data_IF_535975335075
#
_entry.id   IF_535975335075
#
_cell.length_a   1.000
_cell.length_b   1.000
_cell.length_c   1.000
_cell.angle_alpha   90.00
_cell.angle_beta   90.00
_cell.angle_gamma   90.00
#
_symmetry.space_group_name_H-M   'P 1'
#
loop_
_entity.id
_entity.type
_entity.pdbx_description
1 polymer ?
#
# COMPACT_ATOMS: atom_id res chain seq x y z
N UNK A 1 -6.40 11.53 -6.07
CA UNK A 1 -5.99 11.10 -4.60
C UNK A 1 -5.74 12.12 -3.40
N UNK A 2 -6.71 11.87 -2.88
CA UNK A 2 -6.79 12.79 -1.03
C UNK A 2 -7.38 11.93 -0.46
N UNK A 3 -6.98 11.43 0.77
CA UNK A 3 -7.83 10.15 1.91
C UNK A 3 -7.09 11.18 3.54
N UNK A 4 -7.90 10.56 4.15
CA UNK A 4 -7.44 10.91 5.45
C UNK A 4 -7.75 9.01 5.84
N UNK A 5 -6.53 8.41 6.70
CA UNK A 5 -7.01 6.95 7.04
C UNK A 5 -6.22 6.95 8.34
N UNK A 6 -6.48 6.04 9.45
CA UNK A 6 -5.95 5.67 10.49
C UNK A 6 -4.79 4.69 10.69
N UNK A 7 -3.57 5.41 10.85
CA UNK A 7 -2.18 5.46 10.88
C UNK A 7 -1.96 3.89 11.27
N UNK A 8 -2.62 2.89 12.80
CA UNK A 8 -2.45 1.49 12.85
C UNK A 8 -3.07 0.78 11.78
N UNK A 9 -4.37 1.00 11.47
CA UNK A 9 -4.96 0.08 10.29
C UNK A 9 -4.03 0.16 8.85
N UNK A 10 -3.32 1.38 8.27
CA UNK A 10 -2.41 1.43 7.49
C UNK A 10 -0.72 0.82 7.81
N UNK A 11 -0.81 0.81 8.96
CA UNK A 11 0.35 0.03 9.39
C UNK A 11 0.38 -1.61 8.90
N UNK A 12 -1.00 -2.15 9.88
CA UNK A 12 -1.16 -3.46 10.13
C UNK A 12 -1.31 -3.76 7.94
N UNK A 13 -2.09 -3.05 7.41
CA UNK A 13 -2.31 -3.41 6.06
C UNK A 13 -0.81 -3.15 5.16
N UNK A 14 0.23 -2.68 5.17
CA UNK A 14 1.73 -2.54 4.90
C UNK A 14 2.41 -3.23 5.00
N UNK A 15 2.41 -3.99 6.44
CA UNK A 15 3.18 -5.14 7.10
C UNK A 15 2.24 -6.59 6.46
N UNK A 16 1.26 -6.59 6.41
CA UNK A 16 0.49 -7.88 5.60
C UNK A 16 1.20 -8.05 4.62
N UNK A 17 1.20 -6.98 3.82
CA UNK A 17 1.66 -7.20 2.05
C UNK A 17 3.30 -7.17 1.60
N UNK A 18 3.79 -6.60 3.09
CA UNK A 18 5.13 -6.51 2.69
C UNK A 18 6.05 -7.62 2.53
N UNK A 19 5.62 -9.08 3.04
CA UNK A 19 6.20 -10.71 2.05
C UNK A 19 6.57 -10.69 0.61
N UNK A 20 5.45 -9.69 -0.20
CA UNK A 20 5.53 -10.83 -1.43
C UNK A 20 6.13 -9.87 -2.13
N UNK A 21 6.36 -8.36 -2.08
CA UNK A 21 6.61 -7.34 -2.32
C UNK A 21 8.53 -7.25 -2.33
N UNK A 22 9.36 -8.51 -2.15
CA UNK A 22 10.79 -8.41 -1.88
C UNK A 22 11.12 -7.89 -2.93
N UNK A 23 12.62 -7.66 -2.64
CA UNK A 23 13.71 -6.95 -3.47
C UNK A 23 13.98 -7.77 -5.22
N UNK A 24 13.33 -7.28 -6.23
CA UNK A 24 13.15 -7.42 -7.52
C UNK A 24 13.74 -6.88 -8.18
N UNK A 25 15.05 -7.34 -8.97
CA UNK A 25 16.59 -6.12 -9.29
C UNK A 25 15.84 -6.18 -11.25
N UNK A 26 15.31 -7.42 -11.65
CA UNK A 26 14.68 -7.33 -12.94
C UNK A 26 13.67 -6.39 -13.36
N UNK A 27 13.13 -6.50 -12.30
CA UNK A 27 11.34 -6.29 -12.66
C UNK A 27 11.19 -5.15 -11.06
N UNK A 28 11.84 -3.93 -11.09
CA UNK A 28 11.82 -2.77 -9.68
C UNK A 28 10.41 -2.81 -9.67
N UNK A 29 9.39 -2.99 -10.50
CA UNK A 29 8.00 -2.21 -10.23
C UNK A 29 7.34 -3.20 -9.22
N UNK A 30 7.55 -4.63 -8.98
CA UNK A 30 7.20 -5.15 -8.32
C UNK A 30 7.78 -4.96 -6.55
N UNK A 31 8.66 -4.42 -6.26
CA UNK A 31 9.10 -3.95 -4.78
C UNK A 31 8.08 -2.95 -4.47
N UNK A 32 6.83 -2.35 -5.51
CA UNK A 32 5.29 -1.19 -4.99
C UNK A 32 4.53 -2.04 -4.46
N UNK A 33 3.96 -1.07 -3.92
CA UNK A 33 2.53 -1.12 -3.43
C UNK A 33 2.06 -0.06 -4.18
N UNK A 34 0.56 -0.98 -5.14
CA UNK A 34 -0.59 -0.39 -5.25
C UNK A 34 -1.76 0.20 -4.59
N UNK A 35 -1.43 1.85 -4.21
CA UNK A 35 -2.57 2.29 -3.36
C UNK A 35 -3.51 2.82 -4.26
N UNK A 36 -4.53 2.50 -4.12
CA UNK A 36 -5.86 2.84 -4.49
C UNK A 36 -6.95 3.16 -3.92
N UNK A 37 -7.67 4.50 -3.87
CA UNK A 37 -8.86 4.85 -3.30
C UNK A 37 -9.92 4.97 -4.05
N UNK A 38 -11.24 4.51 -3.75
CA UNK A 38 -12.51 4.31 -3.59
C UNK A 38 -13.58 4.45 -2.78
N UNK A 39 -14.33 5.51 -3.16
CA UNK A 39 -15.19 5.71 -2.14
C UNK A 39 -15.03 5.87 -0.77
N UNK A 40 -15.32 4.51 0.06
CA UNK A 40 -14.89 4.53 2.09
C UNK A 40 -13.71 3.62 1.69
N UNK A 41 -12.92 3.64 1.00
CA UNK A 41 -12.07 2.66 1.24
C UNK A 41 -10.70 2.49 0.59
N UNK A 42 -9.35 2.36 0.68
CA UNK A 42 -8.28 2.68 0.55
C UNK A 42 -7.93 0.92 0.45
N UNK A 43 -7.29 0.34 -0.97
CA UNK A 43 -6.84 -1.23 -1.09
C UNK A 43 -5.55 -0.83 -1.67
N UNK A 44 -4.90 -1.37 -0.64
CA UNK A 44 -3.27 -1.41 -0.34
C UNK A 44 -3.21 -3.45 -1.49
N UNK A 45 -2.24 -3.38 -2.57
CA UNK A 45 -2.18 -3.96 -3.39
C UNK A 45 -0.39 -4.72 -4.19
N UNK A 46 0.03 -5.37 -3.94
CA UNK A 46 1.48 -5.92 -4.14
C UNK A 46 0.95 -7.65 -4.88
N UNK A 47 1.86 -7.83 -5.66
CA UNK A 47 2.51 -8.81 -6.49
C UNK A 47 3.81 -9.52 -6.90
N UNK A 48 3.80 -10.79 -6.90
CA UNK A 48 5.10 -11.11 -7.14
C UNK A 48 4.92 -11.95 -8.78
N UNK A 49 4.12 -11.68 -9.54
CA UNK A 49 3.45 -12.48 -10.50
C UNK A 49 3.25 -14.07 -10.27
N UNK A 50 3.22 -13.98 -8.91
CA UNK A 50 2.47 -15.80 -8.56
C UNK A 50 1.56 -15.81 -7.76
N UNK A 51 1.50 -14.73 -6.50
CA UNK A 51 0.82 -14.69 -5.15
C UNK A 51 -0.17 -13.16 -5.52
N UNK A 52 -0.85 -12.54 -5.47
CA UNK A 52 -1.15 -11.16 -5.50
C UNK A 52 -2.30 -11.08 -3.65
N UNK A 53 -1.67 -10.19 -3.11
CA UNK A 53 -2.26 -9.62 -1.88
C UNK A 53 -2.78 -8.63 -2.34
N UNK A 54 -4.52 -8.72 -1.68
CA UNK A 54 -5.04 -7.19 -1.60
C UNK A 54 -5.99 -6.86 -0.11
N UNK A 55 -5.57 -5.77 0.14
CA UNK A 55 -5.77 -5.52 1.76
C UNK A 55 -6.31 -4.19 2.16
N UNK A 56 -7.75 -4.33 2.09
CA UNK A 56 -8.92 -3.28 2.68
C UNK A 56 -9.26 -2.52 3.54
N UNK A 57 -8.81 -1.28 3.52
CA UNK A 57 -8.79 -0.18 4.69
C UNK A 57 -10.18 0.66 4.85
N UNK A 58 -10.41 0.69 5.88
CA UNK A 58 -11.95 1.79 5.83
C UNK A 58 -10.93 3.28 5.98
N UNK A 59 -10.88 4.40 4.83
CA UNK A 59 -10.60 5.66 4.60
C UNK A 59 -11.61 6.62 4.37
N UNK A 60 -11.27 7.97 5.00
CA UNK A 60 -12.26 8.74 4.45
C UNK A 60 -11.30 9.20 3.44
N UNK A 61 -12.48 9.28 1.81
CA UNK A 61 -11.62 10.04 0.69
C UNK A 61 -12.01 11.11 -0.09
N UNK A 62 -11.37 12.10 -0.19
CA UNK A 62 -11.90 13.55 -0.57
C UNK A 62 -11.48 13.10 -1.66
N UNK A 63 -10.82 12.73 -2.75
CA UNK A 63 -10.24 12.63 -3.66
C UNK A 63 -9.95 11.37 -4.59
N UNK A 64 -10.93 10.67 -5.14
CA UNK A 64 -10.24 9.33 -5.64
C UNK A 64 -9.02 9.07 -6.43
N UNK A 65 -8.27 8.09 -6.44
CA UNK A 65 -7.30 7.95 -7.25
C UNK A 65 -6.36 6.84 -7.37
N UNK A 66 -5.36 6.12 -7.92
CA UNK A 66 -4.60 5.32 -7.54
C UNK A 66 -3.04 5.71 -8.00
N UNK A 67 -1.85 5.53 -7.19
CA UNK A 67 -0.70 5.62 -7.23
C UNK A 67 0.23 4.51 -6.52
N UNK A 68 1.52 4.41 -6.97
CA UNK A 68 2.21 3.10 -7.31
C UNK A 68 3.56 3.72 -6.25
N UNK A 69 3.84 3.15 -5.16
CA UNK A 69 5.26 3.77 -4.69
C UNK A 69 5.78 2.49 -4.14
N UNK A 70 7.06 2.95 -3.73
CA UNK A 70 8.61 1.90 -3.15
C UNK A 70 7.36 1.34 -1.65
N UNK A 71 7.48 0.05 -1.65
CA UNK A 71 6.81 -0.45 -0.59
C UNK A 71 7.67 -0.26 0.95
N UNK A 72 9.02 -0.60 0.55
CA UNK A 72 9.72 -0.11 1.67
C UNK A 72 9.80 1.41 2.43
N UNK A 73 10.00 1.81 1.53
CA UNK A 73 10.18 3.56 1.59
C UNK A 73 8.87 3.92 2.25
N UNK A 74 8.05 3.48 2.07
CA UNK A 74 6.33 3.88 2.61
C UNK A 74 6.20 3.43 3.54
N UNK A 75 6.41 2.27 3.59
CA UNK A 75 6.73 1.39 5.05
C UNK A 75 7.06 2.04 6.26
N UNK A 76 8.19 2.14 5.74
CA UNK A 76 9.18 3.45 6.75
C UNK A 76 9.17 4.51 7.23
N UNK A 77 8.03 5.56 6.06
CA UNK A 77 7.83 6.20 6.54
C UNK A 77 6.61 6.32 7.42
N UNK A 78 5.62 5.83 7.25
CA UNK A 78 4.41 5.57 8.12
C UNK A 78 4.88 4.46 9.71
N UNK A 79 5.79 4.03 9.96
CA UNK A 79 6.81 3.64 10.80
C UNK A 79 7.52 4.59 11.26
N UNK A 80 7.69 5.54 10.97
CA UNK A 80 8.10 6.65 11.56
C UNK A 80 7.67 7.48 11.96
N UNK A 81 6.12 8.17 11.63
CA UNK A 81 5.06 9.18 11.55
C UNK A 81 5.42 8.81 13.77
N UNK A 82 4.60 10.01 14.17
CA UNK A 82 4.17 10.10 15.39
C UNK A 82 3.28 9.61 15.90
#
# INVERSE_FOLDING_TARGET
>A
MKITILRENLKEGLNAISRIAQKNLSLPILNSVLISCEKNFTCLKATDLEMGIKWWILSNTEKEGEIACPLRVFQGLVEGLS
#
